data_IF_130360236038
#
_entry.id   IF_130360236038
#
_cell.length_a   1.000
_cell.length_b   1.000
_cell.length_c   1.000
_cell.angle_alpha   90.00
_cell.angle_beta   90.00
_cell.angle_gamma   90.00
#
_symmetry.space_group_name_H-M   'P 1'
#
loop_
_entity.id
_entity.type
_entity.pdbx_description
1 polymer ?
#
# COMPACT_ATOMS: atom_id res chain seq x y z
N UNK A 1 -8.10 44.43 17.78
CA UNK A 1 -7.58 43.08 19.18
C UNK A 1 -8.10 41.37 19.15
N UNK A 2 -9.65 41.69 19.65
CA UNK A 2 -10.61 40.76 20.14
C UNK A 2 -10.49 39.48 18.89
N UNK A 3 -10.34 40.26 17.36
CA UNK A 3 -10.48 39.67 16.12
C UNK A 3 -9.24 38.43 15.80
N UNK A 4 -8.23 39.08 16.60
CA UNK A 4 -7.00 38.24 16.48
C UNK A 4 -6.82 37.42 17.28
N UNK A 5 -6.90 37.77 18.64
CA UNK A 5 -7.06 36.08 19.76
C UNK A 5 -8.18 35.49 19.29
N UNK A 6 -9.67 35.55 18.40
CA UNK A 6 -10.31 34.55 18.45
C UNK A 6 -9.28 33.52 17.16
N UNK A 7 -8.83 34.52 15.67
CA UNK A 7 -8.55 33.81 14.92
C UNK A 7 -7.17 32.98 15.59
N UNK A 8 -6.65 33.06 16.51
CA UNK A 8 -5.51 32.93 17.16
C UNK A 8 -6.08 31.27 18.69
N UNK A 9 -7.28 31.65 18.88
CA UNK A 9 -7.72 30.71 19.92
C UNK A 9 -8.16 29.32 18.38
N UNK A 10 -8.98 30.03 17.32
CA UNK A 10 -9.53 28.95 16.36
C UNK A 10 -8.12 28.27 15.89
N UNK A 11 -6.98 28.79 15.28
CA UNK A 11 -5.63 28.16 15.36
C UNK A 11 -4.82 26.75 16.01
N UNK A 12 -5.54 27.45 17.42
CA UNK A 12 -4.51 26.43 18.61
C UNK A 12 -5.93 25.28 18.43
N UNK A 13 -7.11 25.67 18.65
CA UNK A 13 -8.13 24.31 19.01
C UNK A 13 -7.91 23.52 17.60
N UNK A 14 -7.04 24.16 16.02
CA UNK A 14 -7.19 23.09 15.13
C UNK A 14 -6.29 21.93 15.07
N UNK A 15 -4.88 23.16 15.97
CA UNK A 15 -3.46 22.34 16.07
C UNK A 15 -4.08 21.14 17.41
N UNK A 16 -4.55 21.70 18.34
CA UNK A 16 -4.66 20.26 19.39
C UNK A 16 -5.41 19.57 18.83
N UNK A 17 -6.71 19.34 18.10
CA UNK A 17 -7.55 18.76 17.06
C UNK A 17 -6.31 17.66 16.17
N UNK A 18 -5.26 18.24 15.41
CA UNK A 18 -4.83 17.46 14.57
C UNK A 18 -3.27 16.49 15.30
N UNK A 19 -3.13 16.90 16.50
CA UNK A 19 -2.16 15.90 17.40
C UNK A 19 -2.91 15.56 18.32
N UNK A 20 -3.82 15.68 18.79
CA UNK A 20 -4.46 14.14 18.81
C UNK A 20 -5.24 13.42 18.18
N UNK A 21 -6.08 13.20 16.86
CA UNK A 21 -5.87 12.70 15.84
C UNK A 21 -4.62 11.97 15.94
N UNK A 22 -3.83 13.03 15.61
CA UNK A 22 -2.27 11.71 15.40
C UNK A 22 -1.63 11.23 16.51
N UNK A 23 -2.07 11.24 18.04
CA UNK A 23 -1.60 10.83 18.97
C UNK A 23 -2.69 9.15 18.92
N UNK A 24 -3.95 9.54 18.87
CA UNK A 24 -4.73 8.04 18.35
C UNK A 24 -4.48 7.16 17.61
N UNK A 25 -4.41 7.79 16.25
CA UNK A 25 -3.53 6.96 15.28
C UNK A 25 -2.10 6.24 15.61
N UNK A 26 -1.48 6.68 16.46
CA UNK A 26 -0.21 6.37 16.62
C UNK A 26 -0.46 5.08 17.99
N UNK A 27 -1.21 5.31 18.80
CA UNK A 27 -1.82 4.29 19.81
C UNK A 27 -2.36 3.54 18.92
N UNK A 28 -3.43 3.08 17.82
CA UNK A 28 -3.82 2.57 17.58
C UNK A 28 -3.17 1.66 16.58
N UNK A 29 -1.82 2.15 15.65
CA UNK A 29 -1.64 1.58 14.90
C UNK A 29 -0.12 0.94 15.68
N UNK A 30 0.17 1.03 16.71
CA UNK A 30 0.91 0.56 18.34
C UNK A 30 0.39 -1.02 18.26
N UNK A 31 -1.11 -0.82 19.06
CA UNK A 31 -2.05 -1.76 19.17
C UNK A 31 -2.17 -2.74 18.08
N UNK A 32 -2.34 -2.65 16.98
CA UNK A 32 -2.59 -3.20 15.68
C UNK A 32 -1.23 -3.88 15.19
N UNK A 33 -0.38 -3.48 15.17
CA UNK A 33 0.96 -4.21 15.25
C UNK A 33 0.51 -5.08 16.13
N UNK A 34 0.93 -4.98 17.52
CA UNK A 34 1.52 -6.10 18.58
C UNK A 34 0.40 -7.08 18.32
N UNK A 35 -1.25 -7.32 17.90
CA UNK A 35 -2.33 -7.96 17.29
C UNK A 35 -1.45 -8.90 16.33
N UNK A 36 -1.79 -8.01 15.17
CA UNK A 36 -1.14 -8.42 13.85
C UNK A 36 0.46 -9.42 13.98
N UNK A 37 1.39 -9.15 14.43
CA UNK A 37 2.39 -9.76 15.13
C UNK A 37 2.38 -11.06 16.08
N UNK A 38 1.30 -10.61 16.62
CA UNK A 38 1.13 -12.25 17.71
C UNK A 38 0.59 -12.72 16.94
N UNK A 39 -0.32 -13.04 16.35
CA UNK A 39 -1.27 -14.07 15.58
C UNK A 39 -0.26 -15.12 14.71
N UNK A 40 0.90 -14.25 13.73
CA UNK A 40 1.18 -15.52 13.10
C UNK A 40 2.44 -16.04 13.97
N UNK A 41 2.71 -15.20 14.89
CA UNK A 41 4.27 -15.96 15.90
C UNK A 41 3.21 -16.91 16.38
N UNK A 42 2.08 -16.86 17.32
CA UNK A 42 1.59 -18.01 18.12
C UNK A 42 1.37 -19.50 17.21
N UNK A 43 0.79 -19.15 15.73
CA UNK A 43 0.77 -19.97 14.90
C UNK A 43 2.00 -20.78 14.48
N UNK A 44 3.18 -19.94 14.12
CA UNK A 44 4.59 -20.46 14.04
C UNK A 44 5.23 -21.19 15.52
N UNK A 45 4.90 -20.57 16.46
CA UNK A 45 5.19 -21.43 17.80
C UNK A 45 4.68 -22.38 18.58
N UNK A 46 3.01 -22.75 18.11
CA UNK A 46 1.99 -23.92 18.02
C UNK A 46 2.11 -24.94 17.40
N UNK A 47 2.57 -24.63 16.20
CA UNK A 47 2.89 -26.06 15.20
C UNK A 47 4.63 -26.64 15.31
N UNK A 48 5.54 -25.28 16.07
CA UNK A 48 6.73 -25.95 15.92
C UNK A 48 6.84 -26.83 17.19
N UNK A 49 5.82 -26.59 18.11
CA UNK A 49 5.88 -27.23 19.72
C UNK A 49 5.50 -28.46 19.16
N UNK A 50 4.05 -28.96 18.52
CA UNK A 50 3.32 -30.20 18.15
C UNK A 50 4.65 -30.94 17.80
N UNK A 51 5.73 -30.55 16.30
CA UNK A 51 6.57 -31.12 15.71
C UNK A 51 7.75 -31.55 17.18
N UNK A 52 8.20 -30.46 17.95
CA UNK A 52 8.64 -30.50 18.50
C UNK A 52 8.45 -32.22 19.72
N UNK A 53 7.45 -31.93 20.05
CA UNK A 53 6.87 -33.18 20.93
C UNK A 53 6.37 -34.64 20.53
N UNK A 54 6.13 -34.65 19.09
CA UNK A 54 6.14 -35.37 18.54
C UNK A 54 4.60 -35.50 18.09
N UNK A 55 4.12 -35.36 18.22
CA UNK A 55 2.53 -34.86 18.22
C UNK A 55 2.10 -35.37 16.75
N UNK A 56 2.97 -34.64 15.88
CA UNK A 56 2.36 -34.65 14.49
C UNK A 56 2.86 -35.77 13.24
N UNK A 57 1.82 -36.35 12.68
CA UNK A 57 2.47 -37.65 12.20
C UNK A 57 3.16 -37.26 10.87
N UNK A 58 4.21 -38.47 10.41
CA UNK A 58 5.05 -37.95 9.48
C UNK A 58 4.76 -37.64 7.71
N UNK A 59 3.05 -37.71 7.52
CA UNK A 59 2.42 -37.69 6.79
C UNK A 59 2.06 -36.14 6.74
N UNK A 60 1.62 -35.26 7.40
CA UNK A 60 1.28 -33.81 8.31
C UNK A 60 2.57 -33.26 8.09
N UNK A 61 4.31 -33.57 8.53
CA UNK A 61 4.87 -32.72 8.49
C UNK A 61 5.36 -31.60 7.79
N UNK A 62 4.89 -32.19 6.09
CA UNK A 62 5.13 -30.92 4.97
C UNK A 62 4.24 -29.90 5.07
N UNK A 63 3.08 -30.06 5.68
CA UNK A 63 2.22 -29.53 5.53
C UNK A 63 2.38 -28.53 6.98
N UNK A 64 2.53 -29.26 8.04
CA UNK A 64 2.95 -28.26 9.29
C UNK A 64 4.14 -27.34 8.32
N UNK A 65 5.46 -27.78 8.12
CA UNK A 65 6.43 -27.06 8.01
C UNK A 65 6.25 -25.66 6.39
N UNK A 66 5.03 -26.10 5.99
CA UNK A 66 4.97 -25.08 4.94
C UNK A 66 4.16 -24.05 5.45
N UNK A 67 3.18 -24.56 6.33
CA UNK A 67 2.42 -23.40 7.14
C UNK A 67 3.65 -22.57 7.88
N UNK A 68 4.07 -23.22 9.08
CA UNK A 68 5.35 -22.65 9.55
C UNK A 68 6.24 -21.56 8.68
N UNK A 69 6.48 -22.19 7.36
CA UNK A 69 7.01 -21.03 6.44
C UNK A 69 6.31 -20.09 5.96
N UNK A 70 5.33 -19.81 5.64
CA UNK A 70 4.14 -18.99 4.91
C UNK A 70 4.17 -18.04 6.27
N UNK A 71 3.93 -18.66 7.59
CA UNK A 71 3.87 -17.34 8.36
C UNK A 71 4.88 -16.64 8.59
N UNK A 72 6.14 -17.35 8.73
CA UNK A 72 7.45 -16.58 9.16
C UNK A 72 7.75 -15.24 7.78
N UNK A 73 6.90 -15.92 6.25
CA UNK A 73 7.34 -14.80 5.40
C UNK A 73 6.28 -13.90 5.26
N UNK A 74 4.94 -14.08 5.85
CA UNK A 74 4.12 -13.12 6.48
C UNK A 74 4.68 -12.30 7.11
N UNK A 75 5.09 -12.28 8.19
CA UNK A 75 5.77 -12.10 9.17
C UNK A 75 7.04 -10.81 8.79
N UNK A 76 7.80 -11.27 8.16
CA UNK A 76 8.62 -10.64 7.16
C UNK A 76 8.50 -8.95 6.82
N UNK A 77 7.50 -9.48 5.59
CA UNK A 77 6.89 -8.60 4.89
C UNK A 77 5.76 -7.68 5.96
N UNK A 78 5.32 -8.21 6.99
CA UNK A 78 4.82 -7.15 7.51
C UNK A 78 5.47 -6.22 8.51
N UNK A 79 6.90 -6.83 8.67
CA UNK A 79 7.89 -6.08 9.31
C UNK A 79 8.70 -4.90 8.71
N UNK A 80 8.85 -5.70 7.53
CA UNK A 80 9.31 -4.42 6.32
C UNK A 80 8.32 -3.41 5.98
N UNK A 81 7.17 -3.60 5.71
CA UNK A 81 5.92 -2.75 5.81
C UNK A 81 5.96 -1.72 6.78
N UNK A 82 5.84 -1.96 8.12
CA UNK A 82 5.92 -1.08 9.32
C UNK A 82 7.71 -0.33 8.98
N UNK A 83 8.77 -0.90 8.86
CA UNK A 83 9.47 0.21 8.72
C UNK A 83 10.02 0.72 7.68
N UNK A 84 9.18 0.85 6.32
CA UNK A 84 9.21 1.57 5.32
C UNK A 84 8.05 2.53 5.81
N UNK A 85 6.74 2.32 6.56
CA UNK A 85 6.00 3.45 6.89
C UNK A 85 6.36 4.28 8.13
N UNK A 86 7.30 3.56 8.79
CA UNK A 86 7.88 4.47 10.11
C UNK A 86 9.32 5.43 9.22
N UNK A 87 9.83 5.00 8.28
CA UNK A 87 10.43 6.30 7.30
C UNK A 87 9.65 7.70 6.97
N UNK A 88 8.38 7.02 6.36
CA UNK A 88 7.46 7.76 5.73
C UNK A 88 7.46 8.68 6.51
N UNK A 89 6.80 8.37 8.08
CA UNK A 89 6.07 8.99 9.24
C UNK A 89 7.06 10.39 9.66
N UNK A 90 8.74 9.42 9.82
CA UNK A 90 9.84 10.89 10.07
C UNK A 90 10.35 10.92 9.00
N UNK A 91 9.84 12.69 8.91
CA UNK A 91 10.48 13.73 8.19
C UNK A 91 12.25 14.21 8.10
N UNK A 92 12.70 13.21 8.72
CA UNK A 92 14.35 13.58 9.16
C UNK A 92 15.09 12.38 8.56
N UNK A 93 14.69 11.79 7.43
CA UNK A 93 15.43 11.54 6.17
C UNK A 93 15.84 12.20 5.47
N UNK A 94 17.34 12.19 5.25
CA UNK A 94 17.88 13.17 3.99
C UNK A 94 17.38 12.29 2.67
N UNK A 95 16.35 12.76 2.35
CA UNK A 95 15.56 11.91 0.82
C UNK A 95 15.94 12.63 -0.35
N UNK A 96 16.44 12.04 -1.27
CA UNK A 96 16.79 13.05 -2.24
C UNK A 96 15.73 13.37 -3.44
N UNK A 97 15.84 14.17 -3.41
CA UNK A 97 14.50 14.80 -4.15
C UNK A 97 14.93 14.89 -6.01
N UNK A 98 14.64 14.14 -7.24
CA UNK A 98 15.35 14.32 -8.47
C UNK A 98 13.93 14.22 -9.27
N UNK A 99 14.57 14.09 -10.71
CA UNK A 99 13.39 14.31 -11.73
C UNK A 99 13.17 12.92 -11.59
N UNK A 100 12.00 12.44 -11.35
CA UNK A 100 11.26 11.17 -11.99
C UNK A 100 10.51 10.63 -13.15
N UNK A 101 11.33 10.19 -13.99
CA UNK A 101 10.50 9.80 -15.37
C UNK A 101 9.51 8.57 -14.53
N UNK A 102 7.76 8.99 -14.83
CA UNK A 102 7.03 8.02 -14.64
C UNK A 102 6.92 7.03 -15.33
N UNK A 103 7.09 7.18 -16.79
CA UNK A 103 6.95 5.83 -17.37
C UNK A 103 8.26 4.35 -17.80
N UNK A 104 9.52 5.36 -16.92
CA UNK A 104 11.11 4.45 -16.89
C UNK A 104 10.38 3.62 -15.90
N UNK A 105 9.89 4.10 -14.65
CA UNK A 105 9.44 3.90 -13.26
C UNK A 105 8.54 2.45 -13.65
N UNK A 106 7.26 2.99 -14.20
CA UNK A 106 6.11 2.03 -14.19
C UNK A 106 6.48 0.63 -15.05
N UNK A 107 7.79 1.35 -16.01
CA UNK A 107 8.11 -0.11 -16.64
C UNK A 107 9.37 -0.95 -16.00
N UNK A 108 9.61 -0.53 -14.87
CA UNK A 108 10.71 -1.01 -14.10
C UNK A 108 9.74 -2.03 -13.02
N UNK A 109 8.79 -1.16 -12.43
CA UNK A 109 7.77 -1.87 -11.74
C UNK A 109 7.18 -3.31 -12.60
N UNK A 110 6.90 -3.22 -13.85
CA UNK A 110 6.04 -4.37 -14.70
C UNK A 110 7.06 -5.36 -14.65
N UNK A 111 8.17 -4.77 -15.15
CA UNK A 111 9.50 -6.02 -15.08
C UNK A 111 9.63 -6.95 -13.67
N UNK A 112 9.90 -6.37 -12.44
CA UNK A 112 9.56 -6.69 -11.10
C UNK A 112 8.71 -7.33 -10.98
N UNK A 113 7.47 -7.08 -11.73
CA UNK A 113 5.86 -7.87 -11.18
C UNK A 113 6.06 -9.00 -12.52
N UNK A 114 6.65 -8.80 -13.09
CA UNK A 114 6.40 -10.02 -14.85
C UNK A 114 5.98 -11.55 -13.91
N UNK A 115 7.09 -12.10 -13.14
CA UNK A 115 6.61 -13.31 -12.33
C UNK A 115 5.71 -13.84 -12.01
N UNK A 116 4.77 -12.83 -10.90
CA UNK A 116 4.11 -12.40 -10.51
C UNK A 116 2.74 -12.54 -11.41
N UNK A 117 2.73 -11.25 -12.05
CA UNK A 117 1.63 -11.12 -13.34
C UNK A 117 1.54 -12.96 -14.02
N UNK A 118 2.46 -13.66 -14.44
CA UNK A 118 2.48 -14.49 -15.11
C UNK A 118 1.74 -15.93 -14.09
N UNK A 119 2.53 -15.92 -12.51
CA UNK A 119 1.71 -16.71 -11.93
C UNK A 119 0.39 -16.81 -11.33
N UNK A 120 -0.24 -15.10 -11.42
CA UNK A 120 -1.76 -15.20 -11.25
C UNK A 120 -2.32 -14.90 -12.67
N UNK A 121 -1.72 -15.50 -13.75
CA UNK A 121 -1.86 -15.13 -15.56
C UNK A 121 -2.95 -13.68 -15.62
N UNK A 122 -2.21 -12.59 -15.44
CA UNK A 122 -3.14 -11.49 -14.89
C UNK A 122 -2.04 -10.37 -16.36
N UNK A 123 -2.38 -10.10 -17.44
CA UNK A 123 -1.66 -9.06 -17.99
C UNK A 123 -1.67 -7.39 -17.51
N UNK A 124 0.05 -7.43 -17.31
CA UNK A 124 0.11 -5.85 -17.41
C UNK A 124 0.98 -5.05 -18.45
N UNK A 125 0.00 -3.89 -18.55
CA UNK A 125 0.32 -2.99 -19.97
C UNK A 125 0.48 -2.11 -19.35
N UNK A 126 1.31 -0.53 -19.69
CA UNK A 126 1.83 0.16 -19.76
C UNK A 126 1.56 1.27 -21.17
N UNK A 127 0.64 2.49 -20.80
CA UNK A 127 0.30 3.19 -21.56
C UNK A 127 0.86 5.21 -21.09
N UNK A 128 1.16 5.53 -22.25
CA UNK A 128 1.10 7.10 -22.31
C UNK A 128 2.65 7.39 -22.34
N UNK A 129 2.96 8.30 -22.19
CA UNK A 129 3.80 9.60 -22.47
C UNK A 129 4.98 9.50 -21.51
N UNK A 130 6.87 9.67 -21.24
CA UNK A 130 7.29 10.20 -20.46
C UNK A 130 6.93 11.39 -20.05
N UNK A 131 6.82 11.55 -18.57
CA UNK A 131 6.88 12.66 -18.03
C UNK A 131 7.73 12.62 -16.52
N UNK A 132 8.05 13.46 -16.23
CA UNK A 132 8.82 13.97 -15.32
C UNK A 132 8.72 14.75 -14.29
N UNK A 133 8.75 14.23 -12.82
CA UNK A 133 8.09 14.83 -11.56
C UNK A 133 9.29 14.92 -10.92
N UNK A 134 9.35 15.77 -10.21
CA UNK A 134 10.13 16.04 -9.15
C UNK A 134 9.56 15.35 -7.65
N UNK A 135 10.50 14.05 -7.28
CA UNK A 135 10.22 13.63 -6.26
C UNK A 135 11.01 12.72 -5.86
N UNK A 136 10.74 11.57 -4.97
CA UNK A 136 11.40 10.81 -4.28
C UNK A 136 11.61 9.30 -5.22
N UNK A 137 12.28 8.93 -5.85
CA UNK A 137 12.69 7.74 -6.47
C UNK A 137 11.38 6.66 -5.85
N UNK A 138 12.25 6.12 -4.60
CA UNK A 138 12.08 5.28 -3.70
C UNK A 138 10.73 5.09 -3.65
N UNK A 139 10.23 6.21 -3.09
CA UNK A 139 8.78 6.58 -2.36
C UNK A 139 7.36 5.94 -3.60
N UNK A 140 8.32 6.94 -4.87
CA UNK A 140 7.07 6.78 -6.33
C UNK A 140 6.74 5.18 -6.44
N UNK A 141 8.09 4.53 -5.94
CA UNK A 141 8.59 2.88 -6.68
C UNK A 141 7.42 2.48 -5.61
N UNK A 142 7.38 2.43 -4.33
CA UNK A 142 6.73 1.83 -3.31
C UNK A 142 5.66 1.81 -3.75
N UNK A 143 5.24 3.35 -3.99
CA UNK A 143 3.57 3.76 -4.04
C UNK A 143 2.59 2.78 -5.23
N UNK A 144 3.44 3.19 -6.65
CA UNK A 144 3.05 2.20 -7.19
C UNK A 144 3.23 0.74 -7.62
N UNK A 145 4.48 -0.02 -6.71
CA UNK A 145 4.11 -0.96 -6.85
C UNK A 145 3.54 -2.04 -6.08
N UNK A 146 3.02 -1.03 -5.15
CA UNK A 146 1.67 -1.69 -4.20
C UNK A 146 0.56 -1.77 -4.96
N UNK A 147 0.56 -0.44 -5.79
CA UNK A 147 -0.87 -0.64 -6.77
C UNK A 147 -1.01 -1.92 -7.11
N UNK A 148 0.06 -1.69 -8.20
CA UNK A 148 0.28 -2.34 -9.11
C UNK A 148 -0.29 -4.20 -8.75
N UNK A 149 0.84 -4.61 -7.62
CA UNK A 149 0.38 -5.18 -7.19
C UNK A 149 -0.50 -6.06 -6.25
N UNK A 150 -1.40 -4.91 -5.93
CA UNK A 150 -2.91 -5.15 -5.57
C UNK A 150 -3.32 -5.67 -6.28
N UNK A 151 -3.43 -5.06 -7.70
CA UNK A 151 -4.08 -4.70 -8.96
C UNK A 151 -4.04 -6.42 -9.42
N UNK A 152 -3.06 -6.87 -9.34
CA UNK A 152 -2.69 -7.91 -10.36
C UNK A 152 -3.23 -9.10 -9.05
N UNK A 153 -2.52 -8.98 -7.68
CA UNK A 153 -3.20 -10.01 -6.37
C UNK A 153 -4.66 -10.28 -6.12
N UNK A 154 -5.90 -9.00 -6.91
CA UNK A 154 -7.06 -9.16 -6.38
C UNK A 154 -7.64 -9.12 -8.05
N UNK A 155 -7.06 -9.88 -9.03
CA UNK A 155 -7.41 -9.65 -10.24
C UNK A 155 -7.77 -11.19 -9.88
N UNK A 156 -8.47 -11.69 -11.27
CA UNK A 156 -9.04 -12.67 -12.07
C UNK A 156 -7.90 -13.69 -13.16
N UNK A 157 -8.10 -14.68 -13.37
CA UNK A 157 -7.01 -15.55 -14.05
C UNK A 157 -8.40 -14.45 -15.66
N UNK A 158 -6.60 -14.37 -16.55
CA UNK A 158 -6.94 -13.89 -17.56
C UNK A 158 -7.49 -12.44 -17.77
N UNK A 159 -7.33 -11.65 -16.47
CA UNK A 159 -7.59 -10.55 -16.68
C UNK A 159 -6.32 -9.45 -16.42
N UNK A 160 -6.27 -7.90 -16.60
CA UNK A 160 -5.61 -7.16 -16.58
C UNK A 160 -4.91 -6.28 -15.95
N UNK A 161 -4.42 -5.41 -16.05
CA UNK A 161 -3.57 -4.16 -15.42
C UNK A 161 -3.23 -2.93 -16.28
N UNK A 162 -3.70 -1.62 -16.19
CA UNK A 162 -3.39 -1.12 -17.27
C UNK A 162 -3.07 0.68 -16.30
N UNK A 163 -1.17 0.45 -16.38
CA UNK A 163 -0.30 1.83 -15.98
C UNK A 163 -0.41 2.80 -16.96
N UNK A 164 -1.54 3.84 -16.40
CA UNK A 164 -1.52 4.75 -17.71
C UNK A 164 -0.72 6.15 -17.19
N UNK A 165 0.19 6.48 -17.80
CA UNK A 165 0.38 8.00 -17.58
C UNK A 165 0.59 8.91 -18.70
N UNK A 166 -0.23 9.86 -17.72
CA UNK A 166 -0.58 11.27 -18.95
C UNK A 166 -0.70 12.81 -17.90
N UNK A 167 -0.41 13.55 -18.66
CA UNK A 167 -0.81 14.84 -18.71
C UNK A 167 -1.99 15.98 -18.43
N UNK A 168 -2.33 16.41 -17.66
CA UNK A 168 -4.00 17.24 -18.29
C UNK A 168 -3.71 18.61 -17.43
N UNK A 169 -3.60 19.69 -18.24
CA UNK A 169 -3.23 21.01 -17.91
C UNK A 169 -2.10 21.25 -16.77
N UNK A 170 -1.17 20.33 -17.39
CA UNK A 170 0.26 20.48 -16.90
C UNK A 170 0.12 19.75 -15.31
N UNK A 171 -1.02 18.90 -14.82
CA UNK A 171 -0.58 18.56 -13.57
C UNK A 171 -0.25 16.70 -14.39
N UNK A 172 0.70 16.02 -13.47
CA UNK A 172 1.07 14.49 -14.01
C UNK A 172 -0.10 13.97 -13.32
N UNK A 173 -0.80 12.78 -14.35
CA UNK A 173 -1.40 11.80 -13.59
C UNK A 173 -1.08 10.35 -14.15
N UNK A 174 -0.92 9.83 -12.64
CA UNK A 174 -0.74 7.97 -13.33
C UNK A 174 -2.24 7.75 -12.42
N UNK A 175 -2.56 6.53 -13.52
CA UNK A 175 -3.80 5.76 -13.63
C UNK A 175 -3.52 4.01 -13.45
N UNK A 176 -3.55 3.58 -12.31
CA UNK A 176 -3.80 2.13 -12.17
C UNK A 176 -5.08 1.85 -12.24
N UNK A 177 -5.22 0.97 -13.56
CA UNK A 177 -6.69 0.27 -13.84
C UNK A 177 -6.85 -1.17 -13.61
N UNK A 178 -7.61 -1.79 -13.49
CA UNK A 178 -7.96 -3.26 -12.75
C UNK A 178 -9.43 -4.00 -13.51
N UNK A 179 -9.17 -5.17 -14.06
CA UNK A 179 -10.27 -6.28 -14.15
C UNK A 179 -10.99 -7.00 -12.78
N UNK A 180 -9.93 -6.76 -12.00
CA UNK A 180 -10.62 -7.76 -10.93
C UNK A 180 -11.61 -7.96 -10.29
N UNK A 181 -11.62 -8.25 -9.19
CA UNK A 181 -12.96 -8.48 -8.04
C UNK A 181 -13.51 -6.92 -7.08
N UNK A 182 -12.43 -5.83 -7.98
CA UNK A 182 -13.10 -4.79 -7.16
C UNK A 182 -13.10 -4.78 -5.84
N UNK A 183 -13.87 -3.49 -5.55
CA UNK A 183 -14.00 -2.96 -3.94
C UNK A 183 -15.55 -2.68 -3.60
N UNK A 184 -15.81 -3.25 -2.27
CA UNK A 184 -17.54 -2.52 -2.09
C UNK A 184 -17.29 -1.39 -1.24
N UNK A 185 -18.23 -0.39 -1.88
CA UNK A 185 -18.42 0.62 -1.50
C UNK A 185 -18.09 1.40 -0.42
N UNK A 186 -18.90 0.42 0.81
CA UNK A 186 -18.79 0.74 2.34
C UNK A 186 -17.41 0.16 3.13
N UNK A 187 -16.31 0.07 1.77
CA UNK A 187 -14.88 -0.13 2.51
C UNK A 187 -14.18 1.24 1.59
N UNK A 188 -14.01 1.68 0.52
CA UNK A 188 -13.78 2.31 -0.33
C UNK A 188 -12.79 3.74 0.71
N UNK A 189 -13.57 4.07 1.69
CA UNK A 189 -13.21 4.99 2.88
C UNK A 189 -11.75 4.99 3.63
N UNK A 190 -11.80 3.14 3.85
CA UNK A 190 -11.12 2.44 4.86
C UNK A 190 -9.77 1.78 4.27
N UNK A 191 -10.30 1.40 3.02
CA UNK A 191 -8.94 0.50 2.36
C UNK A 191 -7.86 1.46 2.71
N UNK A 192 -7.39 2.37 3.24
CA UNK A 192 -6.02 3.11 3.09
C UNK A 192 -5.24 3.23 4.72
N UNK A 193 -7.08 3.06 5.75
CA UNK A 193 -6.41 2.30 7.03
C UNK A 193 -5.50 1.55 7.16
N UNK A 194 -4.29 1.75 7.80
CA UNK A 194 -3.45 0.64 8.41
C UNK A 194 -3.84 -0.98 8.73
N UNK A 195 -3.48 -1.69 7.83
CA UNK A 195 -3.66 -3.11 8.77
C UNK A 195 -5.41 -3.57 7.84
N UNK A 196 -6.16 -2.58 7.75
CA UNK A 196 -7.27 -2.99 6.83
C UNK A 196 -7.57 -3.70 5.65
N UNK A 197 -8.46 -4.57 5.82
CA UNK A 197 -8.94 -5.66 4.71
C UNK A 197 -10.26 -5.84 4.98
N UNK A 198 -10.76 -5.77 3.37
CA UNK A 198 -11.90 -5.72 2.81
C UNK A 198 -12.69 -7.26 3.54
N UNK A 199 -12.31 -8.56 3.58
CA UNK A 199 -12.84 -9.73 4.41
C UNK A 199 -11.42 -10.49 4.95
N UNK A 200 -11.93 -10.43 6.07
CA UNK A 200 -10.97 -11.65 7.23
C UNK A 200 -10.81 -12.78 6.79
N UNK A 201 -12.47 -13.32 6.43
CA UNK A 201 -13.06 -14.78 6.44
C UNK A 201 -12.36 -15.03 5.36
N UNK A 202 -12.56 -14.93 3.65
CA UNK A 202 -12.79 -15.09 2.40
C UNK A 202 -10.88 -15.35 2.38
N UNK A 203 -10.13 -14.63 2.71
CA UNK A 203 -8.68 -13.86 2.32
C UNK A 203 -7.48 -14.83 2.95
N UNK A 204 -7.91 -15.82 3.32
CA UNK A 204 -6.86 -16.99 3.91
C UNK A 204 -6.17 -17.72 2.76
N UNK A 205 -6.77 -17.79 1.43
CA UNK A 205 -6.11 -17.56 0.01
C UNK A 205 -5.01 -16.65 -0.65
N UNK A 206 -5.46 -15.33 -0.36
CA UNK A 206 -4.84 -13.73 -1.20
C UNK A 206 -4.14 -13.20 0.46
N UNK A 207 -2.86 -13.86 1.06
CA UNK A 207 -2.05 -13.48 2.51
C UNK A 207 -1.56 -12.14 1.63
N UNK A 208 -1.87 -11.06 2.81
CA UNK A 208 -1.81 -9.56 2.99
C UNK A 208 -1.12 -8.57 3.80
N UNK A 209 -0.71 -7.72 4.09
CA UNK A 209 -0.66 -7.12 5.46
C UNK A 209 -1.05 -5.92 5.88
N UNK A 210 -1.99 -5.81 4.56
CA UNK A 210 -2.81 -4.65 4.92
C UNK A 210 -2.40 -3.22 5.38
N UNK A 211 -1.21 -3.17 4.42
CA UNK A 211 -0.08 -2.09 5.00
C UNK A 211 0.04 -1.47 3.39
N UNK A 212 -0.13 -1.97 2.23
CA UNK A 212 -0.32 -1.58 0.98
C UNK A 212 -0.32 -0.01 0.52
N UNK A 213 -1.87 0.00 0.74
CA UNK A 213 -2.41 0.81 0.40
C UNK A 213 -2.24 2.50 1.17
N UNK A 214 -1.91 1.97 2.66
CA UNK A 214 -1.46 3.17 3.29
C UNK A 214 -0.25 3.57 2.82
N UNK A 215 0.73 3.17 2.72
CA UNK A 215 1.87 2.94 2.01
C UNK A 215 1.79 4.16 0.64
N UNK A 216 0.77 3.60 -0.41
CA UNK A 216 0.53 4.66 -1.36
C UNK A 216 -0.41 5.99 -0.49
N UNK A 217 -0.99 5.83 0.03
CA UNK A 217 -1.55 7.49 0.53
C UNK A 217 -0.34 8.17 1.35
N UNK A 218 0.40 7.85 1.90
CA UNK A 218 1.54 8.54 2.75
C UNK A 218 2.27 8.86 1.48
N UNK A 219 2.96 8.52 1.11
CA UNK A 219 4.03 8.62 -0.38
C UNK A 219 2.57 9.56 -1.24
N UNK A 220 1.77 9.68 -1.33
CA UNK A 220 0.57 10.51 -2.06
C UNK A 220 1.06 11.69 -1.24
N UNK A 221 0.69 11.85 -0.33
CA UNK A 221 1.14 12.93 0.60
C UNK A 221 1.78 13.64 0.78
N UNK A 222 3.27 12.38 0.74
CA UNK A 222 4.14 13.25 0.86
C UNK A 222 5.14 14.01 -0.02
N UNK A 223 4.43 13.81 -1.54
CA UNK A 223 4.55 14.45 -2.79
C UNK A 223 3.58 15.59 -3.03
N UNK A 224 2.26 16.21 -1.99
CA UNK A 224 1.25 16.80 -2.10
C UNK A 224 0.58 16.15 -3.64
N UNK A 225 0.03 15.14 -3.59
CA UNK A 225 -0.67 14.26 -4.57
C UNK A 225 -1.96 13.89 -4.11
N UNK A 226 -2.94 14.61 -5.35
CA UNK A 226 -4.20 14.13 -4.87
C UNK A 226 -4.42 12.42 -5.46
N UNK A 227 -5.60 11.92 -4.58
CA UNK A 227 -5.92 10.43 -5.04
C UNK A 227 -7.14 10.12 -5.04
N UNK A 228 -7.66 9.69 -5.96
CA UNK A 228 -9.20 9.28 -6.42
C UNK A 228 -9.05 7.81 -6.88
N UNK A 229 -10.18 7.08 -5.69
CA UNK A 229 -10.77 5.91 -6.21
C UNK A 229 -11.85 5.73 -6.71
N UNK A 230 -11.66 5.11 -7.85
CA UNK A 230 -13.02 4.18 -8.10
C UNK A 230 -13.02 2.81 -8.76
N UNK A 231 -14.07 2.14 -7.75
CA UNK A 231 -13.85 0.67 -7.81
C UNK A 231 -15.74 0.29 -8.04
N UNK A 232 -15.99 -1.33 -8.58
CA UNK A 232 -17.06 -1.73 -8.52
C UNK A 232 -17.09 -2.81 -8.05
N UNK A 233 -17.72 -3.56 -7.43
CA UNK A 233 -17.45 -4.78 -6.88
C UNK A 233 -18.06 -6.04 -8.22
N UNK A 234 -16.89 -6.77 -8.38
CA UNK A 234 -17.05 -7.39 -9.78
C UNK A 234 -16.71 -7.15 -11.15
N UNK A 235 -16.19 -5.58 -10.88
CA UNK A 235 -15.69 -4.98 -12.54
C UNK A 235 -14.25 -4.37 -12.43
N UNK A 236 -13.89 -4.34 -10.89
CA UNK A 236 -12.50 -3.72 -10.86
C UNK A 236 -12.54 -3.00 -10.32
N UNK A 237 -10.64 -1.79 -10.20
CA UNK A 237 -10.80 -0.86 -9.31
C UNK A 237 -9.56 0.04 -10.26
N UNK A 238 -10.00 1.48 -10.06
CA UNK A 238 -9.01 2.36 -10.78
C UNK A 238 -8.74 3.69 -9.62
N UNK A 239 -7.24 3.68 -9.61
CA UNK A 239 -6.72 4.61 -8.45
C UNK A 239 -6.03 5.57 -9.48
N UNK A 240 -6.60 6.64 -9.42
CA UNK A 240 -5.84 7.72 -9.71
C UNK A 240 -5.32 8.98 -8.94
N UNK A 241 -3.87 8.97 -9.07
CA UNK A 241 -2.86 9.87 -8.72
C UNK A 241 -2.54 10.80 -9.61
N UNK A 242 -2.84 12.33 -8.94
CA UNK A 242 -2.45 13.63 -9.32
C UNK A 242 -1.32 14.56 -8.88
N UNK A 243 -0.32 14.58 -9.22
CA UNK A 243 0.76 15.09 -8.68
C UNK A 243 0.18 16.67 -8.94
N UNK A 244 1.16 17.48 -8.26
CA UNK A 244 0.93 18.94 -8.42
C UNK A 244 1.43 19.39 -9.60
N UNK A 245 1.20 20.82 -10.12
CA UNK A 245 2.17 21.43 -11.17
C UNK A 245 3.61 21.29 -11.33
N UNK A 246 4.82 20.57 -11.95
CA UNK A 246 5.77 20.75 -12.16
C UNK A 246 6.30 22.18 -12.77
N UNK A 247 6.89 22.97 -11.74
CA UNK A 247 7.60 24.42 -12.41
C UNK A 247 8.30 24.21 -13.74
N UNK A 248 8.32 24.66 -14.59
CA UNK A 248 9.04 24.51 -15.70
C UNK A 248 10.15 25.00 -15.40
N UNK A 249 11.38 24.10 -15.40
CA UNK A 249 12.57 24.53 -14.88
C UNK A 249 12.79 25.71 -16.51
N UNK A 250 12.75 26.79 -16.36
CA UNK A 250 13.80 27.85 -17.12
C UNK A 250 15.01 27.79 -17.43
#
# INVERSE_FOLDING_TARGET
>A
MLDKIEKQNMDIERQIKEIKEAENMRKEFSANVSHELKTPLTTISGYAELMKDGLVKPEDMPRFSATIYDEARRLISMIEGIIKLSRLDENRVQLDWENVDLYELAFTIKNDLTRRSQEEEVAVHIRGVHTKIRGVQQILYEMFFNICENAIKYNHKGGEVVFTISKMNDYPIVIVEDTGIGIPKEDLDRIFERFYRVDKSHSNQKKGSGLGLSIVKHGAKFHNAEMEVDSELGKGTKITIIFPKQKSDL
#
